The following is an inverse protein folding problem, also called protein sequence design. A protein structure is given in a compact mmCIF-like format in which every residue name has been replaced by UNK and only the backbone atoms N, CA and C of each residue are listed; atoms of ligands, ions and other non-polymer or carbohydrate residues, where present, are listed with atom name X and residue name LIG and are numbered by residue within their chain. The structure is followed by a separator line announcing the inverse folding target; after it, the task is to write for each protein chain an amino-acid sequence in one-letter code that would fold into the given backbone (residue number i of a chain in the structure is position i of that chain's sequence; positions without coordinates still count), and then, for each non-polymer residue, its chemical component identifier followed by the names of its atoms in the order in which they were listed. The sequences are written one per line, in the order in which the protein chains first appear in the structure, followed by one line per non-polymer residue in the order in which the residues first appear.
data_IF_545056987314
#
_entry.id   IF_545056987314
#
_cell.length_a   1.000
_cell.length_b   1.000
_cell.length_c   1.000
_cell.angle_alpha   90.00
_cell.angle_beta   90.00
_cell.angle_gamma   90.00
#
_symmetry.space_group_name_H-M   'P 1'
#
loop_
_entity.id
_entity.type
_entity.pdbx_description
1 polymer ?
#
# COMPACT_ATOMS: atom_id res chain seq x y z
N UNK A 1 -54.61 29.03 -28.88
CA UNK A 1 -54.39 28.33 -27.39
C UNK A 1 -53.96 27.04 -27.32
N UNK A 2 -52.64 26.52 -27.27
CA UNK A 2 -52.12 25.20 -27.51
C UNK A 2 -52.25 25.11 -25.93
N UNK A 3 -52.63 23.89 -25.52
CA UNK A 3 -52.92 23.48 -24.47
C UNK A 3 -51.32 22.73 -23.61
N UNK A 4 -50.88 23.60 -22.62
CA UNK A 4 -49.33 22.97 -21.79
C UNK A 4 -49.60 22.06 -20.80
N UNK A 5 -50.38 20.82 -21.49
CA UNK A 5 -50.19 19.43 -20.32
C UNK A 5 -49.29 18.46 -20.63
N UNK A 6 -48.45 18.60 -21.94
CA UNK A 6 -47.96 17.17 -22.68
C UNK A 6 -46.09 17.08 -21.92
N UNK A 7 -46.08 18.47 -22.05
CA UNK A 7 -44.66 18.20 -21.84
C UNK A 7 -44.16 17.53 -20.05
N UNK A 8 -44.80 18.07 -19.13
CA UNK A 8 -44.35 17.35 -17.68
C UNK A 8 -44.77 15.93 -17.52
N UNK A 9 -45.27 15.24 -18.02
CA UNK A 9 -45.68 13.91 -17.92
C UNK A 9 -44.15 13.25 -18.94
N UNK A 10 -44.19 13.63 -19.86
CA UNK A 10 -42.42 13.12 -20.45
C UNK A 10 -41.24 13.25 -19.36
N UNK A 11 -41.22 13.98 -18.56
CA UNK A 11 -40.28 14.43 -18.35
C UNK A 11 -40.39 13.69 -16.56
N UNK A 12 -41.22 13.78 -15.82
CA UNK A 12 -41.68 12.84 -14.95
C UNK A 12 -41.32 10.99 -15.29
N UNK A 13 -41.94 10.62 -16.37
CA UNK A 13 -41.88 9.11 -16.57
C UNK A 13 -40.32 8.90 -17.21
N UNK A 14 -39.66 9.61 -17.09
CA UNK A 14 -38.15 9.23 -17.59
C UNK A 14 -37.66 9.19 -16.47
N UNK A 15 -37.68 10.38 -15.30
CA UNK A 15 -37.00 10.03 -14.33
C UNK A 15 -37.44 9.06 -13.32
N UNK A 16 -38.61 8.52 -13.54
CA UNK A 16 -38.90 7.60 -12.78
C UNK A 16 -38.38 6.27 -13.29
N UNK A 17 -38.19 6.44 -14.98
CA UNK A 17 -37.76 5.18 -15.27
C UNK A 17 -35.75 4.68 -14.70
N UNK A 18 -35.55 5.63 -15.21
CA UNK A 18 -34.21 6.11 -14.66
C UNK A 18 -33.92 5.95 -13.13
N UNK A 19 -34.53 5.98 -12.28
CA UNK A 19 -34.78 5.51 -10.69
C UNK A 19 -35.30 4.26 -10.28
N UNK A 20 -35.68 3.33 -11.69
CA UNK A 20 -36.63 2.25 -11.52
C UNK A 20 -34.86 1.04 -11.92
N UNK A 21 -34.31 1.96 -13.19
CA UNK A 21 -33.18 1.01 -13.63
C UNK A 21 -32.06 1.10 -12.82
N UNK A 22 -31.59 2.11 -12.20
CA UNK A 22 -30.93 2.63 -11.09
C UNK A 22 -31.03 1.27 -9.83
N UNK A 23 -32.27 1.27 -9.54
CA UNK A 23 -32.60 0.24 -7.95
C UNK A 23 -32.51 -1.21 -8.61
N UNK A 24 -33.02 -1.46 -9.54
CA UNK A 24 -32.88 -3.11 -10.19
C UNK A 24 -31.54 -3.52 -10.12
N UNK A 25 -30.65 -2.48 -10.49
CA UNK A 25 -28.85 -2.14 -10.74
C UNK A 25 -28.53 -2.82 -8.91
N UNK A 26 -28.84 -2.07 -8.26
CA UNK A 26 -28.36 -1.74 -6.96
C UNK A 26 -29.09 -3.35 -6.24
N UNK A 27 -30.11 -3.55 -6.43
CA UNK A 27 -30.98 -5.05 -5.84
C UNK A 27 -30.49 -6.03 -6.50
N UNK A 28 -29.68 -5.92 -8.25
CA UNK A 28 -28.92 -7.12 -9.27
C UNK A 28 -27.19 -7.40 -8.24
N UNK A 29 -26.93 -5.67 -7.69
CA UNK A 29 -25.57 -5.99 -7.04
C UNK A 29 -25.62 -6.69 -5.67
N UNK A 30 -26.95 -6.48 -5.14
CA UNK A 30 -27.09 -6.48 -3.59
C UNK A 30 -27.24 -7.79 -3.85
N UNK A 31 -27.79 -8.54 -4.88
CA UNK A 31 -28.16 -10.22 -4.81
C UNK A 31 -26.61 -10.84 -5.26
N UNK A 32 -26.14 -10.54 -6.23
CA UNK A 32 -24.80 -11.12 -6.32
C UNK A 32 -23.79 -10.80 -5.14
N UNK A 33 -24.01 -9.86 -4.36
CA UNK A 33 -22.86 -10.01 -3.08
C UNK A 33 -23.72 -11.28 -2.10
N UNK A 34 -24.38 -11.25 -2.00
CA UNK A 34 -25.65 -12.14 -1.17
C UNK A 34 -25.48 -13.66 -1.94
N UNK A 35 -24.97 -13.84 -3.11
CA UNK A 35 -24.39 -14.97 -3.54
C UNK A 35 -23.23 -15.20 -3.59
N UNK A 36 -22.08 -14.70 -3.63
CA UNK A 36 -20.92 -14.57 -2.89
C UNK A 36 -20.61 -14.62 -1.51
N UNK A 37 -21.33 -14.21 -0.96
CA UNK A 37 -21.18 -14.17 0.46
C UNK A 37 -21.82 -15.88 1.07
N UNK A 38 -22.72 -16.43 0.11
CA UNK A 38 -22.89 -17.72 0.86
C UNK A 38 -22.05 -19.02 -0.15
N UNK A 39 -21.73 -18.36 -0.96
CA UNK A 39 -21.13 -19.68 -1.53
C UNK A 39 -19.63 -19.90 -0.76
N UNK A 40 -19.22 -18.57 -0.11
CA UNK A 40 -17.81 -18.37 0.41
C UNK A 40 -18.19 -17.95 1.98
N UNK A 41 -18.31 -19.55 2.89
CA UNK A 41 -17.78 -19.50 4.19
C UNK A 41 -17.11 -17.97 4.61
N UNK A 42 -17.58 -18.00 6.29
CA UNK A 42 -16.46 -16.81 7.06
C UNK A 42 -15.20 -16.12 6.05
N UNK A 43 -15.54 -14.76 5.38
CA UNK A 43 -14.61 -14.61 4.48
C UNK A 43 -12.64 -15.12 5.10
N UNK A 44 -11.72 -14.54 4.43
CA UNK A 44 -10.74 -15.23 4.76
C UNK A 44 -9.62 -13.81 5.39
N UNK A 45 -8.45 -14.13 6.23
CA UNK A 45 -7.90 -13.41 7.01
C UNK A 45 -8.41 -12.84 8.46
N UNK A 46 -9.33 -13.22 8.94
CA UNK A 46 -9.91 -12.72 10.13
C UNK A 46 -8.86 -13.23 10.94
N UNK A 47 -8.57 -12.28 11.92
CA UNK A 47 -7.66 -12.18 12.89
C UNK A 47 -6.14 -12.16 12.79
N UNK A 48 -6.24 -11.03 10.85
CA UNK A 48 -4.66 -10.85 10.34
C UNK A 48 -5.19 -8.97 10.34
N UNK A 49 -3.84 -8.54 10.67
CA UNK A 49 -3.71 -7.13 10.98
C UNK A 49 -2.57 -6.51 9.29
N UNK A 50 -3.20 -5.92 8.49
CA UNK A 50 -2.80 -5.46 7.42
C UNK A 50 -1.87 -3.90 7.86
N UNK A 51 -1.07 -3.66 7.91
CA UNK A 51 -0.77 -2.19 7.72
C UNK A 51 0.10 -1.74 6.46
N UNK A 52 -0.60 -0.74 5.92
CA UNK A 52 -0.40 -0.12 4.67
C UNK A 52 0.35 1.10 4.46
N UNK A 53 1.42 1.49 3.44
CA UNK A 53 1.96 2.46 3.97
C UNK A 53 2.53 2.85 2.28
N UNK A 54 2.38 4.29 1.89
CA UNK A 54 2.58 4.59 0.22
C UNK A 54 3.67 5.46 0.78
N UNK A 55 4.58 5.35 -0.09
CA UNK A 55 6.01 5.81 -0.20
C UNK A 55 5.88 7.28 -0.46
N UNK A 56 6.42 8.44 0.32
CA UNK A 56 6.60 9.56 -0.38
C UNK A 56 5.14 10.26 -0.02
N UNK A 57 4.89 11.41 -0.71
CA UNK A 57 3.76 12.32 -0.74
C UNK A 57 3.55 13.35 0.31
N UNK A 58 2.69 14.41 -0.11
CA UNK A 58 2.61 15.86 0.36
C UNK A 58 3.74 16.47 -0.59
N UNK A 59 5.02 17.02 0.22
CA UNK A 59 5.88 17.58 -0.83
C UNK A 59 6.86 16.79 -1.23
N UNK A 60 7.24 15.75 -0.95
CA UNK A 60 7.61 14.53 -1.42
C UNK A 60 7.56 13.89 -2.78
N UNK A 61 7.32 14.52 -3.93
CA UNK A 61 7.07 13.70 -4.84
C UNK A 61 7.45 12.44 -5.52
N UNK A 62 8.68 11.82 -4.49
CA UNK A 62 9.82 10.74 -4.73
C UNK A 62 10.40 10.64 -6.21
N UNK A 63 9.95 9.53 -7.22
CA UNK A 63 10.59 9.58 -8.30
C UNK A 63 9.74 10.18 -9.03
N UNK A 64 10.28 10.90 -10.24
CA UNK A 64 8.91 11.40 -11.37
C UNK A 64 9.90 11.45 -12.75
N UNK A 65 9.10 10.83 -13.36
CA UNK A 65 9.06 11.07 -14.88
C UNK A 65 8.90 11.89 -15.42
N UNK A 66 9.03 13.28 -15.91
CA UNK A 66 8.91 14.59 -15.86
C UNK A 66 7.90 14.60 -17.71
N UNK A 67 8.75 13.76 -18.40
CA UNK A 67 8.12 13.50 -19.97
C UNK A 67 6.24 13.19 -19.27
N UNK A 68 6.31 11.91 -18.97
CA UNK A 68 5.13 11.42 -18.84
C UNK A 68 4.45 11.78 -17.65
N UNK A 69 4.62 13.14 -16.85
CA UNK A 69 3.94 14.01 -15.75
C UNK A 69 3.70 13.28 -15.01
N UNK A 70 4.73 12.41 -14.46
CA UNK A 70 4.06 11.07 -13.02
C UNK A 70 5.27 11.38 -11.95
N UNK A 71 4.14 11.10 -10.98
CA UNK A 71 5.05 11.16 -9.77
C UNK A 71 4.71 10.07 -8.64
N UNK A 72 6.16 9.71 -8.06
CA UNK A 72 5.73 8.40 -7.68
C UNK A 72 4.37 7.81 -6.27
N UNK A 73 4.45 9.29 -5.68
CA UNK A 73 3.98 9.30 -4.10
C UNK A 73 2.40 9.22 -4.79
N UNK A 74 1.68 9.70 -6.05
CA UNK A 74 0.61 9.42 -6.51
C UNK A 74 0.26 8.04 -7.04
N UNK A 75 0.96 7.49 -7.89
CA UNK A 75 0.62 5.73 -7.83
C UNK A 75 0.71 5.22 -7.40
N UNK A 76 2.07 5.73 -5.98
CA UNK A 76 1.95 4.59 -4.50
C UNK A 76 0.53 4.54 -3.73
N UNK A 77 0.20 5.89 -3.79
CA UNK A 77 -1.15 6.04 -2.92
C UNK A 77 -2.34 5.50 -3.64
N UNK A 78 -2.46 5.71 -5.08
CA UNK A 78 -3.94 5.02 -5.81
C UNK A 78 -3.72 3.77 -5.23
N UNK A 79 -2.72 2.76 -5.62
CA UNK A 79 -2.36 1.60 -5.72
C UNK A 79 -2.34 1.09 -3.78
N UNK A 80 -2.00 1.61 -3.24
CA UNK A 80 -2.50 1.28 -1.74
C UNK A 80 -3.90 1.59 -1.55
N UNK A 81 -4.87 2.35 -1.78
CA UNK A 81 -5.91 2.58 -1.88
C UNK A 81 -7.29 1.21 -2.71
N UNK A 82 -6.04 0.56 -3.66
CA UNK A 82 -6.45 -0.60 -4.17
C UNK A 82 -6.88 -1.50 -3.36
N UNK A 83 -5.76 -2.05 -2.84
CA UNK A 83 -5.59 -2.68 -1.88
C UNK A 83 -6.07 -2.30 -0.60
N UNK A 84 -6.32 -1.19 0.43
CA UNK A 84 -7.20 -0.92 0.96
C UNK A 84 -8.80 -1.64 0.62
N UNK A 85 -9.26 -0.97 -0.42
CA UNK A 85 -10.80 -0.79 -1.07
C UNK A 85 -10.81 -2.90 -0.80
N UNK A 86 -10.04 -3.55 -1.66
CA UNK A 86 -9.73 -5.29 -1.84
C UNK A 86 -9.46 -5.85 -0.61
N UNK A 87 -9.29 -4.87 0.51
CA UNK A 87 -9.16 -6.18 1.45
C UNK A 87 -10.36 -5.72 2.33
N UNK A 88 -11.03 -4.59 2.41
CA UNK A 88 -12.49 -4.66 2.93
C UNK A 88 -13.13 -5.41 2.20
N UNK A 89 -13.12 -5.58 1.36
CA UNK A 89 -14.02 -6.09 0.04
C UNK A 89 -13.75 -7.72 0.41
N UNK A 90 -12.83 -8.34 0.53
CA UNK A 90 -12.91 -9.88 -0.11
C UNK A 90 -12.07 -10.33 1.31
N UNK A 91 -11.92 -9.61 2.09
CA UNK A 91 -11.13 -10.26 3.63
C UNK A 91 -11.80 -9.46 4.91
N UNK A 92 -11.81 -10.42 5.69
CA UNK A 92 -11.96 -9.95 7.31
C UNK A 92 -10.90 -9.51 7.84
N UNK A 93 -9.92 -9.32 7.37
CA UNK A 93 -8.64 -8.57 8.05
C UNK A 93 -8.64 -7.27 8.34
N UNK A 94 -8.49 -6.65 9.44
CA UNK A 94 -8.31 -5.44 10.20
C UNK A 94 -7.06 -4.42 9.61
N UNK A 95 -7.69 -3.76 8.62
CA UNK A 95 -6.07 -2.65 7.90
C UNK A 95 -6.29 -1.30 8.32
N UNK A 96 -4.94 -1.18 8.84
CA UNK A 96 -4.44 -0.08 8.98
C UNK A 96 -3.74 0.79 7.95
N UNK A 97 -3.49 2.38 8.09
CA UNK A 97 -2.61 3.15 6.95
C UNK A 97 -1.91 4.06 7.97
N UNK A 98 -0.69 4.06 6.99
CA UNK A 98 0.13 5.58 7.76
C UNK A 98 -0.14 6.95 7.18
N UNK A 99 -0.50 6.70 6.22
CA UNK A 99 -0.60 7.99 5.26
C UNK A 99 -2.10 8.18 4.66
N UNK A 100 -2.64 9.46 5.10
CA UNK A 100 -3.48 9.58 3.91
C UNK A 100 -3.50 11.05 3.28
N UNK A 101 -4.55 10.91 2.12
CA UNK A 101 -4.64 12.54 1.57
C UNK A 101 -6.15 12.99 2.29
N UNK A 102 -5.86 14.35 2.59
CA UNK A 102 -6.87 14.92 3.23
C UNK A 102 -7.89 15.55 2.70
N UNK A 103 -7.74 15.60 1.20
CA UNK A 103 -8.93 16.35 0.21
C UNK A 103 -9.05 14.98 -0.47
N UNK A 104 -9.30 13.69 -0.96
CA UNK A 104 -9.54 12.65 -1.69
C UNK A 104 -9.75 11.55 -0.65
N UNK A 105 -9.48 11.37 0.55
CA UNK A 105 -9.46 10.60 1.45
C UNK A 105 -8.63 9.40 0.59
N UNK A 106 -9.31 8.27 0.69
CA UNK A 106 -8.66 6.85 0.04
C UNK A 106 -9.38 6.19 -1.09
N UNK A 107 -9.73 7.41 -2.01
CA UNK A 107 -10.42 7.17 -3.48
C UNK A 107 -9.51 6.78 -4.32
N UNK A 108 -9.62 5.47 -5.03
CA UNK A 108 -9.14 5.73 -5.89
C UNK A 108 -9.05 5.94 -7.53
N UNK A 109 -7.64 6.24 -8.24
CA UNK A 109 -8.20 6.89 -9.72
C UNK A 109 -8.22 6.01 -10.97
N UNK A 110 -8.54 6.03 -11.72
CA UNK A 110 -9.04 5.70 -12.73
C UNK A 110 -8.14 6.14 -14.34
N UNK A 111 -7.59 7.31 -13.70
CA UNK A 111 -7.08 8.58 -14.73
C UNK A 111 -5.59 7.93 -14.88
N UNK A 112 -4.95 7.72 -16.31
CA UNK A 112 -3.72 7.51 -16.84
C UNK A 112 -2.44 8.09 -16.12
N UNK A 113 -3.25 9.57 -16.13
CA UNK A 113 -2.11 10.59 -15.48
C UNK A 113 -3.14 11.29 -13.94
N UNK A 114 -2.21 10.92 -12.97
CA UNK A 114 -2.66 11.17 -11.63
C UNK A 114 -1.76 12.51 -10.99
N UNK A 115 -2.58 13.69 -10.72
CA UNK A 115 -2.22 15.13 -10.43
C UNK A 115 -1.69 14.74 -9.29
N UNK A 116 -0.62 15.69 -9.11
CA UNK A 116 -0.27 15.60 -7.86
C UNK A 116 -0.64 17.24 -6.92
N UNK A 117 -1.56 16.67 -5.64
CA UNK A 117 -1.89 18.08 -5.23
C UNK A 117 -1.38 18.13 -3.58
N UNK A 118 -0.04 17.66 -3.14
CA UNK A 118 0.69 17.64 -1.79
C UNK A 118 -0.36 17.61 -0.49
N UNK A 119 -1.58 17.19 -0.77
CA UNK A 119 -2.11 16.74 0.29
C UNK A 119 -1.97 15.42 1.24
N UNK A 120 -1.43 14.76 0.96
CA UNK A 120 -0.69 13.31 1.99
C UNK A 120 -0.24 13.70 3.10
N UNK A 121 -1.05 13.28 4.26
CA UNK A 121 -0.18 13.59 5.74
C UNK A 121 0.33 11.76 5.92
N UNK A 122 1.16 12.16 7.46
CA UNK A 122 1.39 10.81 7.82
C UNK A 122 0.48 11.20 9.13
N UNK A 123 -0.63 9.89 9.49
CA UNK A 123 -0.72 9.97 10.53
C UNK A 123 -0.54 9.67 12.16
N UNK A 124 0.58 10.12 12.13
CA UNK A 124 1.10 10.52 13.37
C UNK A 124 0.38 11.51 14.46
N UNK A 125 1.25 11.55 15.63
CA UNK A 125 0.61 12.63 16.60
C UNK A 125 1.49 13.48 17.23
N UNK A 126 1.41 14.47 16.73
CA UNK A 126 1.11 15.54 15.90
C UNK A 126 0.98 15.23 14.45
N UNK A 127 0.05 14.75 13.96
CA UNK A 127 -0.42 14.31 12.16
C UNK A 127 0.92 15.36 11.26
N UNK A 128 1.92 14.71 10.37
CA UNK A 128 3.08 15.63 9.77
C UNK A 128 2.82 15.30 8.42
N UNK A 129 2.94 16.69 7.60
CA UNK A 129 2.52 17.28 6.24
C UNK A 129 3.68 16.61 5.30
N UNK A 130 4.56 15.87 5.47
CA UNK A 130 5.52 15.21 4.53
C UNK A 130 6.22 16.50 3.92
N UNK A 131 6.78 17.05 4.81
CA UNK A 131 7.37 18.24 4.45
C UNK A 131 9.27 17.86 4.33
N UNK A 132 9.89 16.60 4.74
CA UNK A 132 11.29 16.30 4.57
C UNK A 132 11.46 15.03 4.68
N UNK A 133 11.56 14.15 3.76
CA UNK A 133 11.67 12.72 3.04
C UNK A 133 12.21 11.78 4.19
N UNK A 134 13.27 12.72 4.82
CA UNK A 134 14.01 11.92 5.74
C UNK A 134 13.51 11.54 6.70
N UNK A 135 12.85 12.96 7.26
CA UNK A 135 12.14 12.84 8.69
C UNK A 135 10.38 11.87 8.52
N UNK A 136 10.06 11.99 6.89
CA UNK A 136 8.59 11.08 6.86
C UNK A 136 9.50 9.24 6.97
N UNK A 137 10.31 9.41 6.32
CA UNK A 137 10.52 7.95 6.35
C UNK A 137 10.95 7.28 7.46
N UNK A 138 11.60 7.88 8.88
CA UNK A 138 11.43 7.29 10.05
C UNK A 138 9.91 7.54 11.08
N UNK A 139 9.68 8.79 10.66
CA UNK A 139 7.43 8.55 11.37
C UNK A 139 6.58 7.68 10.56
N UNK A 140 6.57 6.66 9.57
CA UNK A 140 6.34 6.13 9.09
C UNK A 140 6.47 4.46 9.69
N UNK A 141 7.79 3.96 9.98
CA UNK A 141 7.68 3.08 10.34
C UNK A 141 7.84 3.09 12.36
N UNK A 142 7.70 4.13 13.02
CA UNK A 142 7.16 4.71 14.15
C UNK A 142 5.76 4.97 14.51
N UNK A 143 4.60 4.92 13.04
CA UNK A 143 3.50 5.27 13.12
C UNK A 143 3.47 3.63 13.51
N UNK A 144 3.93 2.67 12.60
CA UNK A 144 3.52 0.90 12.03
C UNK A 144 3.70 0.58 13.15
N UNK A 145 5.04 0.55 13.93
CA UNK A 145 5.57 0.11 15.55
C UNK A 145 4.50 0.17 16.62
N UNK A 146 3.83 1.44 16.88
CA UNK A 146 3.08 1.83 17.63
C UNK A 146 1.49 1.27 16.83
N UNK A 147 1.32 1.11 15.75
CA UNK A 147 -0.26 0.33 15.55
C UNK A 147 0.57 -1.43 15.86
N UNK A 148 1.30 -2.07 15.68
CA UNK A 148 1.78 -3.25 16.41
C UNK A 148 1.58 -3.30 17.53
N UNK A 149 2.35 -2.54 18.21
CA UNK A 149 2.59 -2.76 19.62
C UNK A 149 1.07 -2.83 20.39
N UNK A 150 0.13 -1.68 19.13
CA UNK A 150 -1.41 -1.90 20.28
C UNK A 150 -2.40 -2.90 20.05
N UNK A 151 -2.22 -3.55 18.76
CA UNK A 151 -3.04 -4.38 17.86
C UNK A 151 -2.41 -6.18 18.72
N UNK A 152 -1.06 -5.95 19.05
CA UNK A 152 -0.20 -7.03 19.85
C UNK A 152 -0.79 -7.46 21.56
N UNK A 153 -1.13 -6.09 21.69
CA UNK A 153 -1.86 -5.73 23.42
C UNK A 153 -3.15 -6.33 23.36
N UNK A 154 -3.82 -5.98 21.97
CA UNK A 154 -5.14 -6.31 22.27
C UNK A 154 -5.21 -8.06 21.84
N UNK A 155 -4.51 -8.57 22.45
CA UNK A 155 -4.26 -9.93 21.49
C UNK A 155 -4.24 -10.65 20.11
N UNK A 156 -3.75 -10.14 19.34
CA UNK A 156 -3.40 -10.02 18.02
C UNK A 156 -2.48 -10.74 17.99
N UNK A 157 -2.19 -11.95 17.66
CA UNK A 157 -0.87 -12.52 17.58
C UNK A 157 0.46 -11.99 16.91
N UNK A 158 1.70 -11.92 16.76
CA UNK A 158 2.58 -10.60 16.15
C UNK A 158 2.87 -11.41 14.97
N UNK A 159 2.63 -12.67 14.45
CA UNK A 159 3.24 -13.27 12.95
C UNK A 159 1.41 -13.01 12.21
N UNK A 160 0.35 -12.74 12.67
CA UNK A 160 -0.57 -12.66 12.34
C UNK A 160 -0.66 -10.63 11.57
N UNK A 161 0.52 -10.36 11.68
CA UNK A 161 0.71 -8.87 11.04
C UNK A 161 1.36 -8.48 10.23
N UNK A 162 1.26 -7.85 9.50
CA UNK A 162 1.92 -7.43 7.97
C UNK A 162 2.12 -5.92 7.92
N UNK A 163 3.45 -5.26 7.40
CA UNK A 163 3.44 -4.39 6.93
C UNK A 163 3.95 -4.31 5.44
N UNK A 164 3.16 -3.42 4.39
CA UNK A 164 3.59 -3.29 3.23
C UNK A 164 3.88 -1.84 3.25
N UNK A 165 5.13 -1.24 2.60
CA UNK A 165 5.20 0.13 1.90
C UNK A 165 5.48 -0.40 0.36
N UNK A 166 4.18 0.64 -0.05
CA UNK A 166 3.90 0.57 -1.75
C UNK A 166 4.98 2.11 -2.06
N UNK A 167 5.74 1.30 -3.48
CA UNK A 167 6.82 2.38 -3.78
C UNK A 167 6.66 2.26 -5.31
N UNK A 168 7.12 3.21 -6.21
CA UNK A 168 7.91 2.87 -7.44
C UNK A 168 9.10 3.06 -7.66
N UNK A 169 9.96 2.22 -8.43
CA UNK A 169 11.18 2.07 -8.66
C UNK A 169 11.59 3.11 -9.71
N UNK A 170 13.16 3.94 -9.69
CA UNK A 170 13.97 4.35 -10.60
C UNK A 170 15.05 3.37 -10.93
N UNK A 171 15.38 2.19 -11.40
CA UNK A 171 16.29 1.41 -11.99
C UNK A 171 16.79 1.85 -13.14
N UNK A 172 18.13 1.26 -13.24
CA UNK A 172 18.28 1.84 -15.01
C UNK A 172 17.05 1.09 -16.04
N UNK A 173 17.13 1.93 -16.70
CA UNK A 173 15.93 1.70 -18.18
C UNK A 173 15.63 0.62 -18.75
N UNK A 174 16.53 -0.31 -18.76
CA UNK A 174 16.66 -1.87 -19.13
C UNK A 174 15.61 -2.87 -18.09
N UNK A 175 15.94 -2.15 -16.69
CA UNK A 175 15.02 -3.36 -15.84
C UNK A 175 13.70 -3.17 -16.03
N UNK A 176 12.61 -3.89 -15.91
CA UNK A 176 11.46 -3.94 -15.58
C UNK A 176 10.85 -4.63 -14.81
N UNK A 177 9.35 -4.20 -14.64
CA UNK A 177 8.30 -5.11 -13.37
C UNK A 177 8.70 -4.93 -11.86
N UNK A 178 7.59 -5.63 -11.21
CA UNK A 178 7.62 -5.53 -9.65
C UNK A 178 9.31 -6.47 -9.57
N UNK A 179 9.47 -5.40 -7.95
CA UNK A 179 10.63 -6.05 -6.97
C UNK A 179 10.23 -5.63 -5.65
N UNK A 180 10.01 -6.08 -4.76
CA UNK A 180 10.55 -6.49 -3.33
C UNK A 180 11.69 -6.49 -2.97
N UNK A 181 11.61 -5.14 -1.74
CA UNK A 181 12.65 -5.41 -0.36
C UNK A 181 12.23 -5.85 0.48
N UNK A 182 13.03 -6.45 1.12
CA UNK A 182 12.94 -7.70 2.53
C UNK A 182 14.06 -7.25 3.34
N UNK A 183 13.54 -6.74 4.67
CA UNK A 183 14.47 -6.70 5.46
C UNK A 183 15.58 -7.64 5.81
N UNK A 184 17.15 -7.17 6.07
CA UNK A 184 18.07 -8.49 6.11
C UNK A 184 18.20 -8.36 7.47
N UNK A 185 18.62 -9.15 7.60
CA UNK A 185 18.99 -10.13 9.46
C UNK A 185 20.47 -9.52 9.63
N UNK A 186 21.25 -9.34 8.67
CA UNK A 186 22.65 -8.81 8.69
C UNK A 186 23.01 -7.54 8.76
N UNK A 187 22.21 -6.80 7.71
CA UNK A 187 21.98 -5.49 7.64
C UNK A 187 21.50 -4.45 8.29
N UNK A 188 20.25 -4.96 9.19
CA UNK A 188 19.25 -4.22 9.67
C UNK A 188 19.59 -4.23 11.66
N UNK A 189 20.57 -3.10 11.41
CA UNK A 189 21.53 -3.21 12.76
C UNK A 189 21.25 -2.36 13.95
N UNK A 190 21.65 -2.78 14.86
CA UNK A 190 22.34 -2.10 16.53
C UNK A 190 20.83 -0.90 17.07
N UNK A 191 21.21 -0.62 18.17
CA UNK A 191 20.27 0.38 18.65
C UNK A 191 20.45 1.80 18.30
N UNK A 192 19.31 2.10 17.99
CA UNK A 192 19.03 3.62 17.41
C UNK A 192 17.91 4.10 18.68
N UNK A 193 18.55 5.07 19.34
CA UNK A 193 17.58 6.08 19.82
C UNK A 193 17.38 7.46 19.00
N UNK A 194 16.50 7.67 18.89
CA UNK A 194 15.48 8.76 18.05
C UNK A 194 14.74 9.49 19.21
N UNK A 195 14.73 10.00 20.31
CA UNK A 195 15.05 10.73 21.07
C UNK A 195 15.18 11.88 20.75
N UNK A 196 15.30 12.30 19.69
CA UNK A 196 15.36 13.87 19.49
C UNK A 196 14.97 14.65 18.43
N UNK A 197 15.28 16.36 18.38
CA UNK A 197 14.50 16.75 17.07
C UNK A 197 14.82 15.74 15.76
N UNK A 198 14.04 16.13 15.04
CA UNK A 198 12.63 16.28 14.98
C UNK A 198 11.77 15.44 15.67
N UNK A 199 12.12 14.00 16.09
CA UNK A 199 11.48 13.00 15.89
C UNK A 199 10.44 12.79 17.55
N UNK A 200 11.18 13.52 18.48
CA UNK A 200 10.96 13.31 19.90
C UNK A 200 9.45 13.92 20.42
N UNK A 201 8.79 14.88 19.09
CA UNK A 201 7.46 15.57 19.70
C UNK A 201 6.57 14.68 19.34
N UNK A 202 6.31 13.66 18.33
CA UNK A 202 5.49 12.53 17.72
C UNK A 202 5.40 11.58 19.26
N UNK A 203 3.95 11.27 19.56
CA UNK A 203 3.72 10.27 20.88
C UNK A 203 4.30 8.86 20.00
N UNK A 204 4.51 8.24 18.55
CA UNK A 204 4.93 6.92 18.83
C UNK A 204 6.11 7.21 18.76
N UNK A 205 6.85 7.84 18.33
CA UNK A 205 8.47 7.94 18.66
C UNK A 205 8.94 7.91 20.17
N UNK A 206 8.08 8.74 21.21
CA UNK A 206 7.85 8.67 22.65
C UNK A 206 7.61 7.36 23.23
N UNK A 207 6.51 6.90 22.68
CA UNK A 207 6.14 5.84 23.23
C UNK A 207 7.28 4.44 23.19
N UNK A 208 8.06 4.53 22.28
CA UNK A 208 9.62 3.69 21.99
C UNK A 208 10.61 4.31 21.30
N UNK A 209 11.45 5.55 21.97
CA UNK A 209 12.32 6.12 21.33
C UNK A 209 13.36 5.09 20.95
N UNK A 210 14.01 4.03 21.15
CA UNK A 210 15.02 3.05 21.60
C UNK A 210 14.49 1.92 20.40
N UNK A 211 14.95 1.70 19.28
CA UNK A 211 14.90 0.54 18.55
C UNK A 211 16.20 -0.57 18.23
N UNK A 212 15.48 -1.85 18.87
CA UNK A 212 16.86 -2.77 18.67
C UNK A 212 15.87 -4.13 18.48
N UNK A 213 16.98 -5.02 17.81
CA UNK A 213 15.99 -6.19 17.54
C UNK A 213 17.31 -7.13 17.31
N UNK A 214 17.06 -8.10 18.65
CA UNK A 214 18.20 -9.57 18.48
C UNK A 214 18.21 -10.11 17.32
N UNK A 215 19.29 -11.21 16.88
CA UNK A 215 19.93 -11.99 16.07
C UNK A 215 18.43 -12.62 15.88
N UNK A 216 17.88 -13.26 16.67
CA UNK A 216 16.41 -14.45 16.66
C UNK A 216 15.63 -13.36 15.54
N UNK A 217 15.34 -12.53 16.28
CA UNK A 217 14.47 -11.10 15.59
C UNK A 217 14.39 -11.12 13.94
N UNK A 218 15.25 -10.38 13.73
CA UNK A 218 15.80 -9.94 12.75
C UNK A 218 15.62 -11.48 11.56
N UNK A 219 16.14 -12.55 11.94
CA UNK A 219 16.17 -13.78 11.14
C UNK A 219 14.99 -14.46 10.95
N UNK A 220 13.93 -14.38 12.07
CA UNK A 220 12.46 -14.54 11.82
C UNK A 220 11.44 -13.64 10.73
N UNK A 221 12.15 -12.23 10.86
CA UNK A 221 11.51 -11.38 10.07
C UNK A 221 11.75 -11.27 8.84
N UNK A 222 13.46 -11.62 8.81
CA UNK A 222 13.94 -11.88 6.98
C UNK A 222 13.12 -13.24 6.68
N UNK A 223 12.81 -14.03 6.93
CA UNK A 223 12.29 -15.29 6.69
C UNK A 223 10.68 -15.10 6.47
N UNK A 224 10.21 -14.40 7.39
CA UNK A 224 8.95 -14.24 7.22
C UNK A 224 8.58 -13.19 6.21
N UNK A 225 9.01 -11.98 6.06
CA UNK A 225 9.29 -11.12 4.52
C UNK A 225 9.51 -11.94 3.50
N UNK A 226 10.54 -12.85 3.21
CA UNK A 226 10.57 -13.47 1.94
C UNK A 226 9.40 -14.90 1.21
N UNK A 227 9.25 -15.27 2.54
CA UNK A 227 8.04 -16.11 2.38
C UNK A 227 7.02 -15.90 1.69
N UNK A 228 6.62 -14.22 2.11
CA UNK A 228 5.25 -13.71 1.81
C UNK A 228 5.54 -12.54 0.59
N UNK A 229 7.02 -12.15 -0.01
CA UNK A 229 7.69 -11.46 -1.10
C UNK A 229 7.56 -12.47 -2.08
N UNK A 230 8.02 -13.99 -1.87
CA UNK A 230 7.55 -15.03 -3.21
C UNK A 230 6.53 -15.40 -3.63
N UNK A 231 5.54 -15.34 -2.21
CA UNK A 231 3.88 -15.47 -2.83
C UNK A 231 3.27 -14.49 -3.58
N UNK A 232 3.87 -12.94 -3.40
CA UNK A 232 3.37 -11.81 -3.62
C UNK A 232 4.07 -11.68 -5.66
N UNK A 233 4.89 -12.22 -5.44
CA UNK A 233 5.85 -12.42 -6.76
C UNK A 233 5.42 -13.41 -7.74
N UNK A 234 5.20 -14.52 -7.24
CA UNK A 234 4.53 -15.93 -8.06
C UNK A 234 2.33 -15.20 -8.41
N UNK A 235 1.94 -14.60 -7.61
CA UNK A 235 0.76 -13.60 -7.36
C UNK A 235 1.02 -12.84 -8.67
N UNK A 236 2.42 -11.72 -8.87
CA UNK A 236 1.79 -10.97 -10.01
C UNK A 236 2.22 -11.75 -11.57
N UNK A 237 3.10 -13.00 -11.30
CA UNK A 237 2.74 -13.43 -12.97
C UNK A 237 1.56 -13.85 -12.93
N UNK A 238 0.90 -14.71 -12.19
CA UNK A 238 -0.73 -15.15 -12.33
C UNK A 238 -1.43 -14.24 -12.73
N UNK A 239 -1.60 -13.03 -12.12
CA UNK A 239 -2.29 -11.89 -12.63
C UNK A 239 -1.68 -10.75 -14.12
N UNK A 240 -0.58 -11.55 -14.48
CA UNK A 240 -0.24 -10.86 -15.82
C UNK A 240 0.81 -9.72 -15.25
N UNK A 241 0.90 -9.17 -14.20
CA UNK A 241 1.86 -8.41 -13.55
C UNK A 241 2.91 -8.52 -14.23
N UNK A 242 4.31 -7.62 -14.50
CA UNK A 242 5.57 -7.97 -15.05
C UNK A 242 6.32 -8.09 -13.43
N UNK A 243 7.18 -9.07 -13.46
CA UNK A 243 8.08 -8.83 -12.59
C UNK A 243 9.58 -8.78 -13.01
N UNK A 244 10.35 -8.43 -11.98
CA UNK A 244 11.81 -8.03 -12.49
C UNK A 244 12.22 -9.36 -12.64
N UNK A 245 13.16 -9.33 -13.95
CA UNK A 245 13.34 -11.08 -14.15
C UNK A 245 14.46 -11.33 -13.33
N UNK A 246 15.49 -10.55 -12.71
CA UNK A 246 16.70 -11.01 -11.73
C UNK A 246 16.51 -10.78 -10.45
N UNK A 247 16.30 -11.26 -9.39
CA UNK A 247 16.38 -11.54 -8.30
C UNK A 247 15.35 -10.04 -7.96
N UNK A 248 14.16 -10.52 -7.92
CA UNK A 248 12.82 -9.42 -7.86
C UNK A 248 12.70 -9.15 -6.39
N UNK A 249 13.34 -9.96 -5.31
CA UNK A 249 13.26 -10.46 -4.23
C UNK A 249 14.71 -9.66 -3.39
N UNK A 250 14.99 -8.79 -2.91
CA UNK A 250 16.21 -8.14 -2.54
C UNK A 250 15.94 -7.92 -0.90
N UNK A 251 17.33 -7.98 -0.03
CA UNK A 251 17.32 -8.39 1.32
C UNK A 251 18.34 -6.52 1.57
N UNK A 252 18.76 -5.59 0.52
CA UNK A 252 19.54 -4.45 0.97
C UNK A 252 19.15 -4.05 0.01
N UNK A 253 19.49 -2.67 -0.31
CA UNK A 253 20.50 -1.84 -1.14
C UNK A 253 21.71 -1.43 -1.17
N UNK A 254 22.95 -1.71 -2.39
CA UNK A 254 24.34 -1.46 -2.16
C UNK A 254 24.23 0.11 -3.26
N UNK A 255 24.55 1.02 -2.78
CA UNK A 255 24.86 2.46 -3.23
C UNK A 255 25.21 2.56 -4.53
N UNK A 256 24.87 2.74 -5.77
CA UNK A 256 25.11 2.70 -7.17
C UNK A 256 27.23 3.33 -7.15
N UNK A 257 27.78 4.35 -6.00
CA UNK A 257 28.63 5.09 -6.02
C UNK A 257 29.65 4.34 -5.08
N UNK A 258 29.65 3.08 -4.85
CA UNK A 258 29.74 2.28 -3.55
C UNK A 258 29.17 3.14 -2.23
N UNK A 259 30.21 1.95 -1.04
CA UNK A 259 29.26 2.51 0.26
C UNK A 259 28.91 0.90 0.28
N UNK A 260 28.49 1.17 2.23
CA UNK A 260 28.04 0.17 3.13
C UNK A 260 26.74 0.10 2.50
N UNK A 261 26.21 -1.35 2.21
CA UNK A 261 24.86 -1.86 2.21
C UNK A 261 23.67 -1.76 3.40
N UNK A 262 22.90 -1.32 2.83
CA UNK A 262 21.67 -0.41 3.90
C UNK A 262 20.84 -1.57 3.54
N UNK A 263 19.60 -1.03 4.32
CA UNK A 263 18.07 -1.90 4.64
C UNK A 263 17.47 -0.34 5.15
N UNK A 264 16.33 0.18 3.67
CA UNK A 264 15.41 1.12 4.04
C UNK A 264 14.70 1.35 5.43
N UNK A 265 14.81 2.66 6.00
CA UNK A 265 14.46 3.27 7.08
C UNK A 265 12.82 2.28 7.61
N UNK A 266 11.87 2.18 6.68
CA UNK A 266 11.21 1.98 7.22
C UNK A 266 11.09 0.25 6.89
N UNK A 267 11.43 -0.64 6.52
CA UNK A 267 11.88 -1.73 7.32
C UNK A 267 13.33 -1.89 8.35
N UNK A 268 13.68 -1.02 8.31
CA UNK A 268 15.26 -1.53 9.15
C UNK A 268 14.72 -0.58 10.39
N UNK A 269 13.93 -0.19 10.74
CA UNK A 269 13.10 -0.05 12.50
C UNK A 269 12.22 -0.40 12.29
N UNK A 270 11.48 -0.92 11.46
CA UNK A 270 10.21 -1.42 11.85
C UNK A 270 10.11 -2.82 12.61
N UNK A 271 8.77 -2.87 13.53
CA UNK A 271 9.08 -3.82 14.57
C UNK A 271 8.30 -5.17 13.87
N UNK A 272 7.46 -4.84 13.36
CA UNK A 272 6.36 -6.09 12.91
C UNK A 272 7.34 -7.06 12.13
N UNK A 273 7.19 -8.52 12.17
CA UNK A 273 7.85 -9.54 12.16
C UNK A 273 7.60 -9.72 10.25
N UNK A 274 6.88 -9.70 9.67
CA UNK A 274 6.26 -9.60 8.38
C UNK A 274 6.09 -8.46 7.71
N UNK A 275 7.58 -7.88 6.79
CA UNK A 275 7.28 -6.85 6.22
C UNK A 275 8.29 -6.36 4.81
N UNK A 276 7.97 -5.57 3.84
CA UNK A 276 8.34 -5.65 2.86
C UNK A 276 7.90 -4.22 2.29
N UNK A 277 8.91 -3.72 1.25
CA UNK A 277 8.93 -2.41 0.34
C UNK A 277 8.38 -2.72 -0.96
N UNK A 278 7.65 -2.54 -1.30
CA UNK A 278 7.28 -2.95 -2.99
C UNK A 278 7.34 -1.93 -3.84
N UNK A 279 8.49 -2.32 -4.92
CA UNK A 279 8.74 -1.22 -6.12
C UNK A 279 8.15 -2.04 -7.04
N UNK A 280 6.87 -1.06 -7.86
CA UNK A 280 5.70 -1.73 -8.76
C UNK A 280 6.17 -1.80 -9.94
N UNK A 281 6.64 -0.76 -10.23
CA UNK A 281 7.25 -0.31 -11.83
C UNK A 281 8.47 0.09 -11.57
N UNK A 282 9.61 0.22 -13.02
CA UNK A 282 10.41 1.51 -12.79
C UNK A 282 9.79 2.75 -14.08
N UNK A 283 9.77 3.68 -13.45
CA UNK A 283 9.70 4.80 -14.10
C UNK A 283 10.80 5.39 -14.96
N UNK A 284 11.84 4.97 -14.68
CA UNK A 284 12.89 5.27 -16.05
C UNK A 284 12.88 4.16 -16.95
N UNK A 285 12.09 3.37 -17.27
CA UNK A 285 11.47 2.45 -18.51
C UNK A 285 9.95 3.11 -18.88
N UNK A 286 10.24 3.18 -20.30
CA UNK A 286 9.02 3.90 -20.65
C UNK A 286 7.80 2.88 -20.63
N UNK A 287 8.51 1.25 -21.15
CA UNK A 287 6.95 0.62 -20.84
C UNK A 287 6.79 0.36 -19.99
N UNK A 288 7.25 0.76 -18.70
CA UNK A 288 6.91 0.22 -17.25
C UNK A 288 5.99 1.74 -16.87
N UNK A 289 6.40 2.66 -17.37
CA UNK A 289 5.57 4.07 -16.64
C UNK A 289 4.37 4.08 -17.52
N UNK A 290 4.37 3.64 -19.42
CA UNK A 290 3.06 3.45 -19.78
C UNK A 290 1.88 2.13 -18.87
N UNK A 291 2.48 1.08 -18.66
CA UNK A 291 1.65 0.13 -17.91
C UNK A 291 1.15 0.68 -16.63
N UNK A 292 2.13 1.69 -15.44
CA UNK A 292 1.34 2.05 -14.45
C UNK A 292 0.40 2.88 -14.97
N UNK A 293 0.27 3.61 -15.68
CA UNK A 293 -1.02 4.69 -16.56
C UNK A 293 -1.99 3.69 -16.57
N UNK A 294 -2.11 2.47 -16.83
CA UNK A 294 -3.46 1.57 -16.90
C UNK A 294 -3.74 1.52 -15.77
N UNK A 295 -5.04 2.08 -15.85
CA UNK A 295 -5.87 1.46 -14.34
C UNK A 295 -6.10 0.40 -13.91
N UNK A 296 -5.97 -0.92 -15.17
CA UNK A 296 -6.53 -1.87 -14.81
C UNK A 296 -4.64 -2.77 -14.70
N UNK A 297 -3.65 -2.74 -15.07
CA UNK A 297 -2.57 -3.00 -14.68
C UNK A 297 -2.27 -2.27 -12.53
N UNK A 298 -2.82 -1.35 -12.39
CA UNK A 298 -2.46 -1.52 -10.91
C UNK A 298 -3.56 -1.89 -10.01
N UNK A 299 -4.96 -1.92 -10.94
CA UNK A 299 -5.82 -2.89 -9.99
C UNK A 299 -5.14 -4.54 -10.38
N UNK A 300 -4.79 -5.33 -11.19
CA UNK A 300 -4.09 -6.50 -11.24
C UNK A 300 -2.96 -6.33 -10.13
N UNK A 301 -2.18 -5.51 -9.82
CA UNK A 301 -0.98 -5.18 -8.81
C UNK A 301 -1.88 -5.35 -7.58
N UNK A 302 -3.01 -4.78 -7.10
CA UNK A 302 -3.68 -4.76 -5.55
C UNK A 302 -4.15 -6.28 -5.51
N UNK A 303 -4.61 -6.76 -6.35
CA UNK A 303 -5.06 -8.16 -6.23
C UNK A 303 -4.54 -9.01 -6.13
N UNK A 304 -3.06 -8.69 -6.66
CA UNK A 304 -2.02 -10.00 -6.45
C UNK A 304 -1.60 -9.90 -4.87
N UNK A 305 -1.13 -8.87 -4.71
CA UNK A 305 -1.05 -8.69 -3.11
C UNK A 305 -2.00 -8.92 -1.87
N UNK A 306 -3.62 -8.95 -2.98
CA UNK A 306 -4.86 -9.94 -1.76
C UNK A 306 -4.45 -11.14 -1.80
N UNK A 307 -4.42 -11.98 -3.05
CA UNK A 307 -4.12 -12.70 -3.19
C UNK A 307 -2.88 -13.07 -2.80
N UNK A 308 -2.16 -13.08 -2.29
CA UNK A 308 -0.62 -13.08 -1.89
C UNK A 308 -0.61 -13.38 -0.34
N UNK A 309 -1.94 -12.62 -0.05
CA UNK A 309 -2.00 -12.42 1.82
C UNK A 309 -3.11 -13.77 2.07
N UNK A 310 -4.17 -14.04 1.36
CA UNK A 310 -4.70 -14.47 1.40
C UNK A 310 -4.07 -16.59 1.08
N UNK A 311 -2.87 -16.36 0.04
CA UNK A 311 -2.43 -17.81 0.45
C UNK A 311 -1.35 -17.73 1.47
N UNK A 312 -0.61 -16.70 2.15
CA UNK A 312 0.26 -16.82 3.20
C UNK A 312 -0.20 -17.27 4.83
N UNK A 313 -1.59 -16.71 4.61
CA UNK A 313 -2.27 -17.00 6.09
C UNK A 313 -3.72 -17.90 6.01
N UNK A 314 -3.69 -18.21 4.46
CA UNK A 314 -4.71 -19.54 4.42
C UNK A 314 -4.62 -20.84 4.36
N UNK A 315 -3.14 -21.25 4.24
CA UNK A 315 -2.55 -22.08 3.53
C UNK A 315 -2.07 -23.07 4.79
#
# INVERSE_FOLDING_TARGET
MVPAGRRVVRIVAGAACQEAEEQEVQETIRQIEREVHHEWGAKPLKGVVVILDAGHGGRDPGKQNTHLKMNENEYAYDIMCRIKRLLARRTDAQVFVTIEDRRTGYTVSDRSIIRDNNDEQLLTNPRYANRDPRTSAHLRWALANSIFRRVVRQGINSDNVVFTSVHINSLHRSQQGVMAFIPSARHTAGNRNFNRNPYKRYREVRQKPVISFTRKQRRRSQAASRRFAEMYVGQCRRQGVSVLGRKPIRSYIVPARGGRPFVPAVLRYNAVPNKQLLELVNLNSRRDAVRLQDHNYREKAAIAYVDALIQYYGG
#
